data_IF_242336855394
#
_entry.id   IF_242336855394
#
_cell.length_a   1.000
_cell.length_b   1.000
_cell.length_c   1.000
_cell.angle_alpha   90.00
_cell.angle_beta   90.00
_cell.angle_gamma   90.00
#
_symmetry.space_group_name_H-M   'P 1'
#
loop_
_entity.id
_entity.type
_entity.pdbx_description
1 polymer ?
#
# COMPACT_ATOMS: atom_id res chain seq x y z
N UNK A 1 -29.56 23.06 30.30
CA UNK A 1 -28.66 22.32 30.87
C UNK A 1 -27.89 22.85 32.04
N UNK A 2 -27.59 22.17 33.34
CA UNK A 2 -26.76 22.15 33.79
C UNK A 2 -25.39 21.84 33.44
N UNK A 3 -24.52 21.88 34.77
CA UNK A 3 -22.94 22.15 34.32
C UNK A 3 -23.02 20.58 34.00
N UNK A 4 -23.40 19.51 35.19
CA UNK A 4 -23.33 18.21 35.15
C UNK A 4 -23.81 17.74 34.24
N UNK A 5 -25.03 17.89 33.82
CA UNK A 5 -25.61 17.35 32.14
C UNK A 5 -24.08 17.80 31.01
N UNK A 6 -23.90 18.91 31.17
CA UNK A 6 -22.67 19.18 29.96
C UNK A 6 -21.82 17.94 30.20
N UNK A 7 -21.07 18.22 31.46
CA UNK A 7 -20.37 17.37 31.58
C UNK A 7 -19.93 15.30 31.48
N UNK A 8 -21.19 15.37 31.79
CA UNK A 8 -21.59 14.13 31.20
C UNK A 8 -21.50 13.62 29.71
N UNK A 9 -22.41 14.98 28.92
CA UNK A 9 -22.54 14.91 27.48
C UNK A 9 -21.08 14.73 26.77
N UNK A 10 -20.30 15.51 27.57
CA UNK A 10 -18.68 15.49 27.42
C UNK A 10 -17.90 13.96 27.09
N UNK A 11 -18.26 13.83 28.53
CA UNK A 11 -17.75 12.40 28.64
C UNK A 11 -18.04 10.81 27.82
N UNK A 12 -19.22 11.18 27.25
CA UNK A 12 -20.17 10.18 26.44
C UNK A 12 -19.16 11.01 25.19
N UNK A 13 -19.27 12.23 24.83
CA UNK A 13 -18.45 11.92 23.29
C UNK A 13 -16.77 11.65 22.96
N UNK A 14 -16.08 12.13 24.23
CA UNK A 14 -15.18 11.80 24.47
C UNK A 14 -14.89 10.30 24.56
N UNK A 15 -15.51 9.38 24.81
CA UNK A 15 -15.69 8.30 24.77
C UNK A 15 -15.87 7.22 23.27
N UNK A 16 -16.80 8.02 22.43
CA UNK A 16 -17.21 7.54 21.16
C UNK A 16 -15.96 8.23 20.48
N UNK A 17 -15.17 9.23 20.67
CA UNK A 17 -13.84 9.83 19.81
C UNK A 17 -13.02 8.98 20.17
N UNK A 18 -12.70 8.47 21.61
CA UNK A 18 -11.32 7.49 21.71
C UNK A 18 -11.87 6.14 20.94
N UNK A 19 -12.90 5.70 20.98
CA UNK A 19 -13.09 4.43 20.33
C UNK A 19 -12.59 4.86 18.90
N UNK A 20 -13.01 5.40 18.39
CA UNK A 20 -13.29 5.91 16.60
C UNK A 20 -11.50 5.98 16.60
N UNK A 21 -10.79 6.69 16.93
CA UNK A 21 -9.41 6.91 17.22
C UNK A 21 -8.61 5.84 17.17
N UNK A 22 -9.31 4.83 17.48
CA UNK A 22 -9.02 3.30 18.06
C UNK A 22 -8.92 2.28 17.22
N UNK A 23 -9.74 2.62 16.27
CA UNK A 23 -10.30 1.75 15.04
C UNK A 23 -9.52 2.66 14.02
N UNK A 24 -9.61 3.89 13.75
CA UNK A 24 -8.71 4.67 12.72
C UNK A 24 -7.18 4.43 12.65
N UNK A 25 -7.07 4.29 14.04
CA UNK A 25 -5.40 3.82 14.27
C UNK A 25 -5.19 2.36 13.42
N UNK A 26 -5.79 1.69 14.03
CA UNK A 26 -5.43 0.19 13.79
C UNK A 26 -5.86 0.09 11.82
N UNK A 27 -6.41 1.16 11.21
CA UNK A 27 -6.88 0.89 9.76
C UNK A 27 -5.89 1.44 9.17
N UNK A 28 -5.02 2.72 9.81
CA UNK A 28 -3.87 3.29 9.29
C UNK A 28 -2.72 2.41 9.40
N UNK A 29 -2.46 1.87 10.22
CA UNK A 29 -1.64 0.53 10.82
C UNK A 29 -1.69 -0.90 9.68
N UNK A 30 -2.69 -1.13 9.00
CA UNK A 30 -3.27 -2.33 8.46
C UNK A 30 -2.85 -1.93 6.66
N UNK A 31 -3.11 -0.27 6.44
CA UNK A 31 -2.97 0.38 5.58
C UNK A 31 -1.24 0.62 5.05
N UNK A 32 -1.08 1.08 6.26
CA UNK A 32 0.37 0.99 5.43
C UNK A 32 1.41 -0.32 5.41
N UNK A 33 0.87 -1.64 6.32
CA UNK A 33 1.08 -2.57 5.68
C UNK A 33 0.81 -3.15 4.30
N UNK A 34 -0.33 -3.05 4.07
CA UNK A 34 -0.48 -3.35 2.60
C UNK A 34 0.31 -2.35 1.60
N UNK A 35 0.54 -1.19 2.01
CA UNK A 35 0.98 -0.58 1.12
C UNK A 35 2.42 -0.85 1.04
N UNK A 36 3.50 -1.33 2.03
CA UNK A 36 4.80 -1.59 1.99
C UNK A 36 4.69 -3.26 1.16
N UNK A 37 3.29 -4.27 1.00
CA UNK A 37 3.49 -5.19 0.58
C UNK A 37 3.13 -4.97 -1.03
N UNK A 38 2.54 -3.95 -1.17
CA UNK A 38 2.58 -4.00 -3.03
C UNK A 38 3.85 -2.99 -3.25
N UNK A 39 4.01 -2.19 -2.47
CA UNK A 39 5.78 -1.74 -3.26
C UNK A 39 6.60 -2.24 -3.35
N UNK A 40 6.74 -3.45 -2.62
CA UNK A 40 7.42 -4.75 -2.45
C UNK A 40 7.17 -5.37 -3.70
N UNK A 41 5.84 -5.67 -4.42
CA UNK A 41 5.56 -6.62 -5.51
C UNK A 41 5.55 -5.72 -6.32
N UNK A 42 5.72 -4.12 -6.86
CA UNK A 42 6.20 -3.66 -7.50
C UNK A 42 7.37 -3.36 -7.98
N UNK A 43 8.68 -3.58 -7.34
CA UNK A 43 9.87 -3.68 -7.44
C UNK A 43 10.28 -5.04 -7.65
N UNK A 44 9.21 -6.18 -7.56
CA UNK A 44 9.36 -7.29 -7.95
C UNK A 44 9.33 -7.20 -8.84
N UNK A 45 8.21 -6.75 -9.92
CA UNK A 45 7.86 -6.83 -11.13
C UNK A 45 9.05 -5.86 -11.96
N UNK A 46 9.27 -5.25 -11.32
CA UNK A 46 10.22 -4.07 -11.88
C UNK A 46 11.68 -4.70 -11.96
N UNK A 47 11.94 -5.62 -11.27
CA UNK A 47 13.16 -6.21 -11.18
C UNK A 47 13.07 -7.82 -12.53
N UNK A 48 11.54 -8.09 -12.43
CA UNK A 48 11.67 -9.00 -13.39
C UNK A 48 11.36 -8.43 -15.18
N UNK A 49 10.80 -7.23 -14.80
CA UNK A 49 10.84 -6.53 -16.42
C UNK A 49 12.14 -6.41 -16.70
N UNK A 50 12.71 -5.91 -16.23
CA UNK A 50 14.19 -5.21 -16.44
C UNK A 50 14.99 -6.59 -16.75
N UNK A 51 14.94 -7.23 -16.21
CA UNK A 51 15.82 -8.83 -16.43
C UNK A 51 15.16 -9.47 -17.54
N UNK A 52 13.48 -9.22 -18.05
CA UNK A 52 13.03 -9.34 -19.50
C UNK A 52 13.85 -9.06 -20.53
N UNK A 53 13.81 -7.35 -20.09
CA UNK A 53 13.73 -6.53 -21.43
C UNK A 53 15.74 -6.96 -21.31
N UNK A 54 16.86 -7.51 -20.61
CA UNK A 54 17.86 -7.28 -20.57
C UNK A 54 17.96 -8.75 -21.55
N UNK A 55 17.58 -9.58 -20.93
CA UNK A 55 17.02 -10.54 -21.86
C UNK A 55 17.26 -11.01 -23.03
N UNK A 56 15.61 -9.68 -23.96
CA UNK A 56 15.38 -9.54 -24.44
C UNK A 56 16.29 -8.54 -25.45
N UNK A 57 17.03 -7.82 -25.62
CA UNK A 57 18.05 -6.79 -25.91
C UNK A 57 19.39 -7.64 -25.89
N UNK A 58 19.37 -8.09 -24.92
CA UNK A 58 21.05 -8.04 -24.96
C UNK A 58 21.25 -9.35 -26.09
N UNK A 59 20.53 -10.16 -26.74
CA UNK A 59 20.78 -10.95 -27.45
C UNK A 59 20.32 -10.63 -29.06
N UNK A 60 20.61 -9.44 -29.33
CA UNK A 60 20.21 -9.35 -30.94
C UNK A 60 21.32 -10.44 -31.73
N UNK A 61 21.81 -10.83 -31.39
CA UNK A 61 22.78 -11.72 -32.40
C UNK A 61 21.77 -12.79 -32.32
N UNK A 62 21.08 -13.18 -31.53
CA UNK A 62 20.41 -14.85 -31.19
C UNK A 62 19.00 -14.53 -32.00
N UNK A 63 18.39 -12.79 -32.19
CA UNK A 63 18.13 -12.62 -33.34
C UNK A 63 17.81 -13.10 -34.47
N UNK A 64 16.90 -14.08 -34.96
CA UNK A 64 17.22 -14.95 -36.01
C UNK A 64 16.90 -13.54 -37.24
N UNK A 65 18.10 -13.63 -37.76
CA UNK A 65 17.54 -12.66 -38.18
C UNK A 65 16.45 -13.54 -39.59
N UNK A 66 16.12 -13.30 -39.56
CA UNK A 66 15.33 -13.89 -40.19
C UNK A 66 15.36 -14.33 -41.29
N UNK A 67 15.18 -14.82 -41.51
CA UNK A 67 15.53 -15.12 -41.90
C UNK A 67 15.38 -14.78 -42.86
N UNK A 68 15.77 -15.25 -43.37
CA UNK A 68 15.50 -14.71 -44.15
C UNK A 68 15.78 -15.24 -44.82
N UNK A 69 15.83 -15.62 -45.08
CA UNK A 69 15.68 -16.55 -45.42
C UNK A 69 15.19 -16.30 -45.71
#
# INVERSE_FOLDING_TARGET
MDLESRLTDLEIRYAHQEDALEVLNREVIEQRRLIEQQANRIEALKSRLAALAESSVGRPEDEPPPPHY
#
